data_IF_739707015378
#
_entry.id   IF_739707015378
#
_cell.length_a   1.000
_cell.length_b   1.000
_cell.length_c   1.000
_cell.angle_alpha   90.00
_cell.angle_beta   90.00
_cell.angle_gamma   90.00
#
_symmetry.space_group_name_H-M   'P 1'
#
loop_
_entity.id
_entity.type
_entity.pdbx_description
1 polymer ?
#
# COMPACT_ATOMS: atom_id res chain seq x y z
N UNK A 1 -33.80 31.71 52.70
CA UNK A 1 -34.30 30.76 52.09
C UNK A 1 -33.97 30.82 50.41
N UNK A 2 -33.43 30.11 49.62
CA UNK A 2 -33.94 29.94 48.41
C UNK A 2 -32.81 29.38 47.70
N UNK A 3 -32.86 27.79 47.69
CA UNK A 3 -31.81 26.80 47.09
C UNK A 3 -32.19 26.75 45.47
N UNK A 4 -31.35 27.43 44.48
CA UNK A 4 -31.13 27.44 42.96
C UNK A 4 -30.75 25.81 42.83
N UNK A 5 -30.77 24.56 42.59
CA UNK A 5 -29.83 23.58 41.90
C UNK A 5 -29.77 23.71 40.54
N UNK A 6 -29.07 23.93 40.14
CA UNK A 6 -28.40 23.96 38.74
C UNK A 6 -28.28 22.39 38.52
N UNK A 7 -29.26 21.82 37.62
CA UNK A 7 -29.09 20.52 36.94
C UNK A 7 -28.03 20.80 35.46
N UNK A 8 -27.15 20.25 35.43
CA UNK A 8 -26.22 20.13 34.44
C UNK A 8 -26.81 19.00 32.86
N UNK A 9 -27.53 19.40 32.40
CA UNK A 9 -27.53 18.19 31.70
C UNK A 9 -26.55 17.90 30.61
N UNK A 10 -26.04 16.72 30.21
CA UNK A 10 -24.89 16.48 29.55
C UNK A 10 -25.22 16.02 28.57
N UNK A 11 -24.55 16.67 27.70
CA UNK A 11 -25.14 15.99 26.23
C UNK A 11 -23.58 14.55 25.80
N UNK A 12 -24.18 13.80 25.42
CA UNK A 12 -23.09 12.55 24.96
C UNK A 12 -22.16 12.55 24.30
N UNK A 13 -20.97 12.39 24.10
CA UNK A 13 -20.24 12.74 23.26
C UNK A 13 -20.24 12.48 21.82
N UNK A 14 -19.80 12.75 20.90
CA UNK A 14 -19.86 11.86 19.30
C UNK A 14 -19.51 11.00 19.23
N UNK A 15 -18.38 10.71 20.17
CA UNK A 15 -17.49 9.39 20.39
C UNK A 15 -17.95 8.14 20.98
N UNK A 16 -19.11 8.69 21.59
CA UNK A 16 -20.00 7.53 22.69
C UNK A 16 -21.04 6.87 21.35
N UNK A 17 -21.73 8.00 20.72
CA UNK A 17 -22.53 7.55 19.70
C UNK A 17 -22.11 6.38 18.66
N UNK A 18 -20.77 7.16 17.88
CA UNK A 18 -20.20 6.15 17.17
C UNK A 18 -19.09 4.77 17.62
N UNK A 19 -19.48 4.82 19.07
CA UNK A 19 -19.20 3.21 19.87
C UNK A 19 -20.36 2.80 19.73
N UNK A 20 -21.34 2.94 20.06
CA UNK A 20 -22.75 2.65 19.99
C UNK A 20 -23.44 1.92 19.24
N UNK A 21 -23.13 2.64 17.67
CA UNK A 21 -24.00 2.23 15.93
C UNK A 21 -23.05 0.70 16.08
N UNK A 22 -21.33 0.59 15.79
CA UNK A 22 -20.33 -0.24 15.77
C UNK A 22 -20.52 -1.46 16.34
N UNK A 23 -21.02 -1.28 17.90
CA UNK A 23 -21.26 -2.10 18.24
C UNK A 23 -22.42 -3.32 18.44
N UNK A 24 -23.30 -2.41 17.71
CA UNK A 24 -24.86 -2.74 17.90
C UNK A 24 -25.25 -3.77 16.56
N UNK A 25 -23.89 -3.22 15.24
CA UNK A 25 -24.29 -3.88 14.04
C UNK A 25 -23.34 -4.79 13.88
N UNK A 26 -22.65 -5.26 14.90
CA UNK A 26 -21.51 -5.77 14.89
C UNK A 26 -22.01 -7.26 15.95
N UNK A 27 -23.19 -6.97 16.67
CA UNK A 27 -23.98 -7.75 17.39
C UNK A 27 -24.85 -8.57 16.38
N UNK A 28 -25.77 -7.25 15.86
CA UNK A 28 -27.08 -8.27 15.17
C UNK A 28 -26.74 -8.96 13.87
N UNK A 29 -25.20 -8.13 13.04
CA UNK A 29 -25.23 -9.54 11.73
C UNK A 29 -24.36 -10.48 12.70
N UNK A 30 -23.83 -10.90 14.24
CA UNK A 30 -23.33 -11.97 14.72
C UNK A 30 -24.86 -13.07 14.90
N UNK A 31 -25.83 -11.87 15.80
CA UNK A 31 -26.97 -13.01 15.82
C UNK A 31 -27.54 -13.29 15.12
N UNK A 32 -28.10 -12.60 13.98
CA UNK A 32 -28.24 -13.11 12.25
C UNK A 32 -27.66 -13.98 11.80
N UNK A 33 -26.64 -14.29 11.91
CA UNK A 33 -25.94 -15.34 11.40
C UNK A 33 -25.75 -16.26 12.00
N UNK A 34 -25.68 -16.46 13.56
CA UNK A 34 -26.22 -17.68 14.10
C UNK A 34 -27.35 -18.24 14.35
N UNK A 35 -28.60 -17.23 14.12
CA UNK A 35 -30.27 -17.71 13.77
C UNK A 35 -29.91 -18.51 12.33
N UNK A 36 -29.62 -17.88 11.56
CA UNK A 36 -29.46 -18.73 10.13
C UNK A 36 -28.66 -20.00 9.94
N UNK A 37 -27.86 -20.35 10.90
CA UNK A 37 -27.21 -21.45 11.39
C UNK A 37 -28.17 -22.80 12.01
N UNK A 38 -28.68 -22.32 12.87
CA UNK A 38 -29.46 -23.01 13.58
C UNK A 38 -30.49 -23.15 12.78
N UNK A 39 -31.46 -22.35 12.23
CA UNK A 39 -32.94 -22.78 11.24
C UNK A 39 -31.96 -23.57 9.77
N UNK A 40 -31.05 -23.46 9.52
CA UNK A 40 -30.32 -24.37 8.79
C UNK A 40 -30.07 -25.83 8.86
N UNK A 41 -30.04 -25.99 10.22
CA UNK A 41 -29.72 -27.44 10.73
C UNK A 41 -30.93 -28.01 10.86
N UNK A 42 -31.96 -27.44 11.49
CA UNK A 42 -33.13 -27.90 11.69
C UNK A 42 -34.15 -28.37 10.64
N UNK A 43 -34.11 -27.91 9.88
CA UNK A 43 -34.82 -27.09 8.63
C UNK A 43 -34.19 -27.51 7.10
N UNK A 44 -33.51 -28.67 6.98
CA UNK A 44 -32.38 -28.31 5.65
C UNK A 44 -33.48 -28.52 4.30
N UNK A 45 -34.73 -28.31 4.32
CA UNK A 45 -35.57 -28.61 2.84
C UNK A 45 -36.07 -27.17 2.76
N UNK A 46 -36.52 -26.59 3.89
CA UNK A 46 -36.52 -24.91 3.76
C UNK A 46 -35.33 -23.99 3.47
N UNK A 47 -34.14 -24.64 4.13
CA UNK A 47 -33.27 -23.94 3.93
C UNK A 47 -32.48 -24.25 2.82
N UNK A 48 -33.18 -24.67 1.49
CA UNK A 48 -32.67 -24.90 0.02
C UNK A 48 -33.52 -23.79 -0.95
N UNK A 49 -34.09 -23.37 -0.18
CA UNK A 49 -35.19 -21.70 -0.48
C UNK A 49 -34.62 -20.69 -0.45
N UNK A 50 -33.97 -20.39 0.31
CA UNK A 50 -33.23 -19.15 1.05
C UNK A 50 -31.51 -19.26 0.75
N UNK A 51 -31.14 -20.24 0.68
CA UNK A 51 -29.62 -20.76 0.21
C UNK A 51 -29.53 -20.55 -1.29
N UNK A 52 -30.20 -19.75 -2.26
CA UNK A 52 -29.99 -18.83 -3.52
C UNK A 52 -29.42 -17.72 -3.28
N UNK A 53 -30.26 -17.10 -2.08
CA UNK A 53 -29.60 -15.73 -1.39
C UNK A 53 -28.00 -15.47 -1.01
N UNK A 54 -28.26 -16.47 0.32
CA UNK A 54 -27.13 -16.73 0.96
C UNK A 54 -25.51 -17.13 0.74
N UNK A 55 -26.10 -18.00 -0.03
CA UNK A 55 -24.55 -18.67 -0.74
C UNK A 55 -24.03 -17.77 -1.93
N UNK A 56 -24.90 -16.78 -2.78
CA UNK A 56 -24.11 -16.02 -3.30
C UNK A 56 -23.70 -14.36 -2.22
N UNK A 57 -24.32 -14.40 -1.23
CA UNK A 57 -23.58 -13.85 -0.12
C UNK A 57 -22.72 -13.63 0.68
N UNK A 58 -22.67 -15.51 0.67
CA UNK A 58 -21.38 -15.89 1.58
C UNK A 58 -20.17 -15.94 0.75
N UNK A 59 -20.41 -16.80 -0.74
CA UNK A 59 -19.24 -16.56 -1.96
C UNK A 59 -18.97 -15.34 -2.18
N UNK A 60 -19.69 -13.81 -1.98
CA UNK A 60 -19.02 -12.46 -1.97
C UNK A 60 -18.47 -12.45 -0.82
N UNK A 61 -18.52 -12.73 0.75
CA UNK A 61 -17.71 -12.60 1.51
C UNK A 61 -16.70 -13.38 1.79
N UNK A 62 -16.62 -14.74 1.24
CA UNK A 62 -14.81 -15.22 0.56
C UNK A 62 -14.45 -14.73 0.27
N UNK A 63 -14.84 -14.55 -1.05
CA UNK A 63 -14.40 -13.75 -2.44
C UNK A 63 -13.49 -12.12 -1.63
N UNK A 64 -14.49 -11.71 -0.97
CA UNK A 64 -13.66 -10.35 -0.80
C UNK A 64 -12.90 -10.83 0.40
N UNK A 65 -13.10 -11.82 1.37
CA UNK A 65 -12.26 -11.72 2.45
C UNK A 65 -10.62 -12.68 1.82
N UNK A 66 -11.40 -13.82 0.94
CA UNK A 66 -9.84 -13.88 0.43
C UNK A 66 -8.96 -13.24 -0.42
N UNK A 67 -9.39 -12.19 -0.64
CA UNK A 67 -8.86 -10.79 -1.53
C UNK A 67 -8.14 -10.11 -0.11
N UNK A 68 -8.74 -9.83 0.89
CA UNK A 68 -8.72 -9.06 1.90
C UNK A 68 -7.40 -9.67 2.49
N UNK A 69 -7.39 -11.02 2.89
CA UNK A 69 -5.86 -12.09 3.69
C UNK A 69 -5.19 -12.43 2.68
N UNK A 70 -5.35 -12.40 1.07
CA UNK A 70 -4.23 -12.50 0.47
C UNK A 70 -3.00 -11.58 0.56
N UNK A 71 -3.61 -10.22 1.07
CA UNK A 71 -2.32 -9.50 1.54
C UNK A 71 -1.39 -9.96 2.42
N UNK A 72 -2.22 -10.07 3.18
CA UNK A 72 -1.68 -10.49 4.80
C UNK A 72 -0.36 -11.04 5.03
N UNK A 73 0.63 -10.88 5.06
CA UNK A 73 1.78 -11.15 5.41
C UNK A 73 2.80 -11.35 3.64
N UNK A 74 2.20 -10.62 2.77
CA UNK A 74 2.86 -10.06 1.20
C UNK A 74 4.01 -8.74 1.92
N UNK A 75 5.33 -9.28 0.99
CA UNK A 75 6.07 -8.41 1.21
C UNK A 75 6.57 -7.20 -0.20
N UNK A 76 7.19 -5.58 0.42
CA UNK A 76 7.20 -5.00 -0.73
C UNK A 76 8.38 -5.03 -1.17
N UNK A 77 8.36 -5.00 -2.44
CA UNK A 77 9.25 -4.92 -3.71
C UNK A 77 10.27 -3.63 -3.58
N UNK A 78 11.23 -3.61 -3.59
CA UNK A 78 11.83 -2.13 -3.34
C UNK A 78 13.19 -2.59 -5.22
N UNK A 79 13.10 -1.83 -5.84
CA UNK A 79 14.10 -1.94 -7.05
C UNK A 79 14.67 -0.96 -7.22
N UNK A 80 15.52 -0.20 -6.46
CA UNK A 80 16.62 0.98 -6.48
C UNK A 80 17.89 0.47 -6.16
N UNK A 81 18.94 1.12 -7.25
CA UNK A 81 20.13 1.00 -7.41
C UNK A 81 21.55 1.99 -6.34
N UNK A 82 20.31 2.93 -6.36
CA UNK A 82 21.35 3.82 -5.39
C UNK A 82 21.04 3.76 -3.83
N UNK A 83 22.00 3.33 -3.30
CA UNK A 83 22.17 2.74 -1.85
C UNK A 83 21.36 3.76 -1.03
N UNK A 84 21.82 5.07 -1.21
CA UNK A 84 21.33 6.01 0.16
C UNK A 84 19.56 6.03 -0.07
N UNK A 85 19.44 5.91 -1.15
CA UNK A 85 18.05 6.03 -1.39
C UNK A 85 16.87 5.14 -1.79
N UNK A 86 17.73 3.69 -1.62
CA UNK A 86 16.65 2.46 -1.55
C UNK A 86 16.99 2.04 0.35
N UNK A 87 18.19 2.39 0.80
CA UNK A 87 18.22 2.69 2.32
C UNK A 87 17.33 3.22 2.96
N UNK A 88 16.80 5.24 2.48
CA UNK A 88 15.24 5.53 3.11
C UNK A 88 14.04 4.98 2.29
N UNK A 89 14.05 4.07 1.52
CA UNK A 89 12.92 3.76 0.94
C UNK A 89 12.57 2.67 1.74
N UNK A 90 13.52 1.58 1.96
CA UNK A 90 13.60 0.59 2.93
C UNK A 90 13.07 1.03 4.06
N UNK A 91 13.64 1.93 4.78
CA UNK A 91 13.56 2.29 6.15
C UNK A 91 12.38 2.93 6.63
N UNK A 92 11.51 3.72 5.63
CA UNK A 92 10.31 4.41 5.84
C UNK A 92 9.08 3.41 5.42
N UNK A 93 9.29 2.17 4.32
CA UNK A 93 8.51 1.21 4.54
C UNK A 93 8.66 0.30 5.60
N UNK A 94 9.30 -0.08 6.00
CA UNK A 94 9.47 -1.29 7.42
C UNK A 94 9.13 -0.26 8.75
N UNK A 95 9.44 1.01 8.73
CA UNK A 95 8.47 1.86 9.77
C UNK A 95 7.55 1.97 9.10
N UNK A 96 6.79 1.81 8.34
CA UNK A 96 5.11 1.71 8.84
C UNK A 96 4.75 0.12 8.44
N UNK A 97 5.32 -0.71 8.77
CA UNK A 97 4.94 -1.96 8.84
C UNK A 97 5.12 -3.09 8.14
N UNK A 98 6.33 -2.71 7.25
CA UNK A 98 5.79 -3.53 6.06
C UNK A 98 6.93 -4.20 5.77
N UNK A 99 7.26 -5.59 5.32
CA UNK A 99 8.53 -6.34 5.11
C UNK A 99 8.48 -6.18 3.57
N UNK A 100 9.93 -5.69 3.39
CA UNK A 100 10.65 -5.06 2.05
C UNK A 100 12.03 -6.05 1.66
N UNK A 101 11.41 -6.31 0.63
CA UNK A 101 12.99 -7.04 -0.29
C UNK A 101 13.75 -5.89 -1.20
N UNK A 102 14.83 -5.87 -1.54
CA UNK A 102 15.69 -4.62 -1.82
C UNK A 102 16.49 -5.30 -2.80
N UNK A 103 16.09 -4.51 -3.71
CA UNK A 103 16.89 -5.26 -5.08
C UNK A 103 17.65 -3.61 -5.71
N UNK A 104 18.73 -3.79 -6.19
CA UNK A 104 19.70 -2.79 -6.81
C UNK A 104 19.33 -2.80 -8.50
N UNK A 105 18.92 -3.51 -9.08
CA UNK A 105 18.93 -3.97 -10.35
C UNK A 105 18.20 -5.73 -10.50
N UNK A 106 17.94 -5.92 -11.92
CA UNK A 106 17.26 -7.19 -12.11
C UNK A 106 17.76 -7.26 -13.77
N UNK A 107 18.36 -8.58 -13.81
CA UNK A 107 18.86 -9.13 -14.90
C UNK A 107 18.71 -10.06 -15.67
N UNK A 108 17.36 -10.66 -15.48
CA UNK A 108 16.49 -11.59 -16.10
C UNK A 108 14.99 -11.11 -15.73
N UNK A 109 13.86 -11.09 -17.03
CA UNK A 109 12.81 -11.03 -17.01
C UNK A 109 11.96 -12.42 -16.98
N UNK A 110 12.61 -13.23 -17.49
CA UNK A 110 11.75 -14.30 -17.15
C UNK A 110 13.15 -15.99 -17.09
N UNK A 111 13.63 -16.42 -15.71
CA UNK A 111 12.61 -16.25 -14.69
C UNK A 111 13.02 -14.60 -14.36
N UNK A 112 11.81 -13.69 -13.39
CA UNK A 112 12.64 -12.61 -12.67
C UNK A 112 13.66 -13.22 -11.70
N UNK A 113 15.09 -12.34 -11.85
CA UNK A 113 16.19 -12.48 -11.65
C UNK A 113 16.60 -10.98 -11.05
N UNK A 114 17.14 -10.72 -9.67
CA UNK A 114 17.62 -9.45 -9.07
C UNK A 114 18.95 -9.20 -8.60
N UNK A 115 19.15 -8.34 -8.25
CA UNK A 115 20.49 -8.05 -8.01
C UNK A 115 20.15 -8.07 -6.47
N UNK A 116 20.63 -8.29 -5.32
CA UNK A 116 20.83 -7.91 -3.97
C UNK A 116 21.56 -6.35 -3.11
N UNK A 117 21.34 -5.68 -2.21
CA UNK A 117 22.64 -5.11 -1.78
C UNK A 117 23.48 -5.75 -1.75
N UNK A 118 23.64 -6.69 -1.27
CA UNK A 118 25.15 -7.51 -1.46
C UNK A 118 26.08 -7.67 -2.40
N UNK A 119 24.71 -7.19 -4.01
CA UNK A 119 25.49 -7.88 -5.29
C UNK A 119 25.67 -9.42 -5.85
N UNK A 120 24.61 -10.17 -5.04
CA UNK A 120 24.36 -11.30 -5.12
C UNK A 120 23.18 -11.43 -6.04
N UNK A 121 22.90 -12.52 -7.00
CA UNK A 121 21.88 -12.97 -8.03
C UNK A 121 20.45 -13.67 -7.14
N UNK A 122 19.79 -12.94 -7.13
CA UNK A 122 18.60 -13.87 -6.28
C UNK A 122 17.34 -13.99 -7.55
N UNK A 123 16.60 -15.31 -7.62
CA UNK A 123 15.30 -15.48 -8.23
C UNK A 123 14.24 -14.93 -7.23
N UNK A 124 13.27 -14.15 -7.94
CA UNK A 124 12.13 -13.76 -6.91
C UNK A 124 11.01 -13.95 -7.79
N UNK A 125 10.06 -14.45 -6.72
CA UNK A 125 8.56 -14.64 -6.96
C UNK A 125 7.91 -13.64 -6.98
N UNK A 126 6.99 -12.64 -8.33
CA UNK A 126 6.49 -10.98 -8.15
C UNK A 126 4.84 -11.48 -6.97
N UNK A 127 4.72 -13.19 -6.86
CA UNK A 127 3.28 -13.38 -5.97
C UNK A 127 3.43 -13.55 -5.21
N UNK A 128 4.44 -13.40 -4.46
CA UNK A 128 5.38 -13.25 -2.81
C UNK A 128 4.38 -11.65 -2.38
N UNK A 129 4.59 -10.85 -2.94
CA UNK A 129 4.34 -9.31 -3.24
C UNK A 129 3.35 -8.73 -3.55
N UNK A 130 3.09 -7.67 -2.81
CA UNK A 130 1.71 -6.95 -2.94
C UNK A 130 1.82 -5.72 -3.56
N UNK A 131 3.13 -5.32 -3.50
CA UNK A 131 3.35 -3.44 -4.63
C UNK A 131 4.92 -4.15 -4.86
N UNK A 132 5.58 -3.17 -5.94
CA UNK A 132 7.28 -2.78 -5.88
C UNK A 132 7.09 -1.36 -5.98
N UNK A 133 7.77 -0.91 -5.56
CA UNK A 133 8.60 0.30 -6.02
C UNK A 133 10.03 -0.04 -6.76
N UNK A 134 9.91 0.58 -8.25
CA UNK A 134 10.82 0.58 -9.19
C UNK A 134 11.02 2.00 -9.31
N UNK A 135 12.43 1.86 -9.32
CA UNK A 135 13.60 2.86 -10.24
C UNK A 135 13.37 3.35 -11.76
N UNK A 136 13.43 3.73 -12.76
CA UNK A 136 13.66 4.67 -13.73
C UNK A 136 15.22 3.95 -14.36
N UNK A 137 16.06 4.62 -13.60
CA UNK A 137 17.11 4.65 -14.01
C UNK A 137 18.14 3.73 -12.89
N UNK A 138 18.08 2.67 -13.52
CA UNK A 138 19.29 1.38 -12.97
C UNK A 138 20.14 1.18 -13.73
N UNK A 139 21.41 1.81 -12.49
CA UNK A 139 22.64 1.75 -13.36
C UNK A 139 22.92 0.53 -12.86
N UNK A 140 24.16 -0.09 -13.99
CA UNK A 140 24.62 -1.43 -13.64
C UNK A 140 23.81 -3.02 -14.13
N UNK A 141 22.17 -2.05 -14.23
CA UNK A 141 21.04 -3.40 -14.11
C UNK A 141 21.38 -3.94 -15.83
N UNK A 142 21.03 -4.82 -16.04
CA UNK A 142 20.45 -5.40 -17.56
C UNK A 142 19.50 -4.60 -17.82
N UNK A 143 18.33 -4.84 -16.87
CA UNK A 143 17.44 -4.77 -17.55
C UNK A 143 16.95 -2.69 -16.83
N UNK A 144 16.56 -1.96 -17.53
CA UNK A 144 15.73 -0.89 -17.16
C UNK A 144 14.57 -0.48 -16.66
N UNK A 145 14.33 0.68 -16.21
CA UNK A 145 12.59 0.12 -15.13
C UNK A 145 11.92 0.13 -15.30
N UNK A 146 11.36 0.23 -16.89
CA UNK A 146 10.52 0.33 -18.17
C UNK A 146 10.44 -1.25 -18.24
N UNK A 147 11.22 -1.87 -18.18
CA UNK A 147 11.52 -3.22 -18.63
C UNK A 147 11.48 -4.18 -17.24
N UNK A 148 11.66 -3.99 -16.39
CA UNK A 148 11.34 -4.40 -15.02
C UNK A 148 9.88 -4.00 -14.95
N UNK A 149 8.67 -3.20 -14.98
CA UNK A 149 7.49 -2.61 -14.48
C UNK A 149 7.10 -3.49 -15.65
N UNK A 150 7.60 -3.66 -16.81
CA UNK A 150 6.38 -4.27 -17.77
C UNK A 150 6.88 -6.05 -17.18
N UNK A 151 7.94 -6.53 -17.18
CA UNK A 151 7.62 -7.92 -16.44
C UNK A 151 6.87 -8.34 -15.47
N UNK A 152 6.80 -7.24 -14.77
CA UNK A 152 5.97 -7.37 -13.12
C UNK A 152 4.55 -7.10 -13.72
N UNK A 153 3.74 -6.16 -14.56
CA UNK A 153 2.33 -6.39 -15.13
C UNK A 153 2.31 -7.55 -15.39
N UNK A 154 3.34 -8.33 -16.37
CA UNK A 154 3.05 -9.72 -17.33
C UNK A 154 2.90 -10.70 -16.15
N UNK A 155 3.63 -10.67 -14.69
CA UNK A 155 3.23 -11.58 -13.58
C UNK A 155 1.85 -11.08 -12.74
N UNK A 156 1.08 -10.26 -13.00
CA UNK A 156 0.24 -9.55 -12.40
C UNK A 156 0.75 -8.82 -10.89
N UNK A 157 1.94 -8.01 -10.73
CA UNK A 157 2.46 -7.68 -9.58
C UNK A 157 2.41 -5.98 -9.75
N UNK A 158 1.31 -4.92 -9.53
CA UNK A 158 1.32 -3.80 -9.38
C UNK A 158 2.47 -2.91 -8.85
N UNK A 159 2.88 -2.13 -10.02
CA UNK A 159 4.38 -1.21 -9.72
C UNK A 159 3.80 0.03 -9.45
N UNK A 160 4.42 0.90 -8.57
CA UNK A 160 5.09 2.37 -8.11
C UNK A 160 6.22 2.44 -8.68
N UNK A 161 5.89 3.26 -9.95
CA UNK A 161 7.21 4.12 -10.81
C UNK A 161 7.83 5.16 -10.05
N UNK A 162 9.37 5.67 -10.17
CA UNK A 162 9.86 6.21 -9.64
C UNK A 162 10.89 6.65 -10.50
N UNK A 163 11.29 7.80 -10.44
CA UNK A 163 12.36 8.72 -11.17
C UNK A 163 12.59 10.27 -10.79
N UNK A 164 14.00 10.70 -10.40
CA UNK A 164 14.06 12.13 -10.99
C UNK A 164 13.62 12.59 -12.19
N UNK A 165 13.80 12.03 -13.08
CA UNK A 165 13.04 12.76 -14.32
C UNK A 165 11.75 12.33 -15.02
N UNK A 166 10.94 13.27 -15.36
CA UNK A 166 9.32 12.76 -15.84
C UNK A 166 9.37 12.27 -17.03
N UNK A 167 9.86 12.00 -18.03
CA UNK A 167 10.04 11.67 -18.99
C UNK A 167 10.09 9.93 -18.55
N UNK A 168 11.02 9.29 -17.57
CA UNK A 168 10.92 8.35 -17.44
C UNK A 168 9.67 7.46 -16.51
N UNK A 169 9.86 8.52 -15.51
CA UNK A 169 8.19 8.44 -14.83
C UNK A 169 7.03 7.97 -15.90
N UNK A 170 6.57 8.77 -17.27
CA UNK A 170 5.60 8.24 -18.29
C UNK A 170 6.33 7.30 -18.79
N UNK A 171 7.25 7.23 -18.98
CA UNK A 171 7.75 5.90 -20.20
C UNK A 171 7.35 4.61 -19.07
N UNK A 172 7.64 4.66 -17.47
CA UNK A 172 7.44 3.43 -16.94
C UNK A 172 5.69 3.22 -16.87
N UNK A 173 4.67 4.44 -16.54
CA UNK A 173 3.34 4.15 -17.01
C UNK A 173 2.76 3.66 -18.30
N UNK A 174 3.52 3.83 -19.47
CA UNK A 174 3.01 3.54 -20.82
C UNK A 174 3.55 2.05 -20.62
N UNK A 175 4.17 1.44 -19.83
CA UNK A 175 4.90 -0.06 -19.75
C UNK A 175 4.18 -0.42 -18.61
N UNK A 176 2.96 -0.39 -18.05
CA UNK A 176 2.43 -0.78 -17.10
C UNK A 176 2.70 -0.56 -15.74
N UNK A 177 3.37 0.98 -15.02
CA UNK A 177 2.98 0.97 -13.95
C UNK A 177 1.49 1.50 -13.18
N UNK A 178 1.24 1.38 -11.91
CA UNK A 178 0.24 1.53 -11.73
C UNK A 178 -0.39 2.72 -11.58
N UNK A 179 0.98 3.35 -10.93
CA UNK A 179 1.33 4.92 -10.32
C UNK A 179 2.72 5.45 -11.03
N UNK A 180 3.04 6.77 -10.98
CA UNK A 180 4.23 7.28 -11.04
C UNK A 180 4.49 8.58 -10.73
N UNK A 181 5.47 8.93 -9.80
CA UNK A 181 5.94 10.28 -9.38
C UNK A 181 7.39 10.39 -9.39
N UNK A 182 8.15 11.58 -8.99
CA UNK A 182 9.15 11.99 -8.44
C UNK A 182 9.69 11.55 -7.55
N UNK A 183 10.80 10.50 -7.83
CA UNK A 183 11.67 9.92 -6.14
C UNK A 183 11.10 10.55 -4.79
N UNK A 184 11.41 11.89 -4.51
CA UNK A 184 11.60 12.55 -3.75
C UNK A 184 9.68 12.92 -3.28
N UNK A 185 9.14 13.21 -3.86
CA UNK A 185 8.13 12.71 -3.96
C UNK A 185 7.30 11.28 -3.52
N UNK A 186 7.42 10.43 -3.94
CA UNK A 186 7.05 9.19 -3.58
C UNK A 186 7.89 9.07 -1.71
N UNK A 187 8.93 9.09 -1.39
CA UNK A 187 9.58 9.13 -0.27
C UNK A 187 8.56 9.84 0.69
N UNK A 188 8.52 10.84 0.25
CA UNK A 188 7.59 11.60 1.35
C UNK A 188 6.72 11.44 1.36
N UNK A 189 5.55 11.08 0.49
CA UNK A 189 4.53 10.37 0.63
C UNK A 189 4.32 9.59 1.82
N UNK A 190 5.61 8.10 1.94
CA UNK A 190 5.74 7.23 2.56
C UNK A 190 6.04 7.32 4.31
N UNK A 191 6.92 8.95 4.50
CA UNK A 191 7.12 9.15 5.15
C UNK A 191 5.48 9.70 5.97
N UNK A 192 4.90 10.62 5.37
CA UNK A 192 3.85 11.01 6.07
C UNK A 192 2.72 9.85 5.64
N UNK A 193 2.47 8.61 5.47
CA UNK A 193 1.55 7.45 5.69
C UNK A 193 0.25 7.61 4.62
N UNK A 194 0.57 8.92 3.56
CA UNK A 194 0.21 9.23 2.89
C UNK A 194 -0.22 8.30 1.27
N UNK A 195 0.75 7.13 1.34
CA UNK A 195 0.27 6.10 0.28
C UNK A 195 -0.32 4.50 0.83
N UNK A 196 -1.53 4.47 0.46
CA UNK A 196 -2.74 3.95 1.38
C UNK A 196 -1.99 2.05 -0.37
N UNK A 197 -2.09 1.62 -0.15
CA UNK A 197 -1.51 0.08 -1.43
C UNK A 197 -2.94 -0.34 -1.69
N UNK A 198 -3.62 -0.08 -0.76
CA UNK A 198 -5.52 -0.69 -1.22
C UNK A 198 -6.08 0.49 -1.76
N UNK A 199 -5.44 1.74 -1.65
CA UNK A 199 -6.21 2.39 -2.77
C UNK A 199 -5.44 2.77 -3.70
N UNK A 200 -4.12 2.22 -4.03
CA UNK A 200 -3.44 2.29 -4.88
C UNK A 200 -3.95 1.27 -6.21
N UNK A 201 -4.07 -0.11 -5.35
CA UNK A 201 -4.88 -1.05 -5.88
C UNK A 201 -6.27 -1.02 -6.70
N UNK A 202 -7.09 -0.34 -5.87
CA UNK A 202 -8.52 -0.37 -6.00
C UNK A 202 -8.91 1.65 -6.76
N UNK A 203 -8.05 2.24 -6.70
CA UNK A 203 -8.22 3.23 -7.45
C UNK A 203 -6.96 4.04 -7.92
N UNK A 204 -6.58 3.54 -8.64
CA UNK A 204 -5.16 4.30 -9.29
C UNK A 204 -5.15 5.58 -9.62
N UNK A 205 -6.04 6.23 -10.06
CA UNK A 205 -6.08 7.50 -10.81
C UNK A 205 -6.30 8.53 -9.01
N UNK A 206 -7.51 8.05 -8.67
CA UNK A 206 -7.17 8.67 -7.17
C UNK A 206 -5.38 8.65 -6.56
N UNK A 207 -5.44 7.53 -6.37
CA UNK A 207 -3.96 7.41 -6.14
C UNK A 207 -2.70 8.89 -6.87
N UNK A 208 -2.75 8.23 -8.14
CA UNK A 208 -2.18 9.32 -8.91
C UNK A 208 -2.42 10.90 -8.60
N UNK A 209 -3.44 11.23 -8.93
CA UNK A 209 -3.64 12.47 -8.42
C UNK A 209 -3.49 13.00 -7.02
N UNK A 210 -3.41 12.13 -6.21
CA UNK A 210 -2.67 12.88 -4.63
C UNK A 210 -1.31 12.92 -4.58
N UNK A 211 -0.85 12.16 -5.29
CA UNK A 211 0.96 12.23 -5.72
C UNK A 211 1.48 13.46 -6.71
N UNK A 212 0.63 13.72 -7.53
CA UNK A 212 0.57 15.19 -7.98
C UNK A 212 0.59 16.46 -7.65
N UNK A 213 -0.61 16.02 -6.84
CA UNK A 213 -0.66 17.60 -5.93
C UNK A 213 0.34 17.67 -4.86
N UNK A 214 0.60 16.18 -4.33
CA UNK A 214 1.75 16.43 -3.30
C UNK A 214 3.51 16.74 -3.81
N UNK A 215 3.62 16.15 -5.40
CA UNK A 215 4.55 16.98 -5.96
C UNK A 215 4.76 18.36 -5.95
N UNK A 216 2.99 19.09 -6.43
CA UNK A 216 3.06 20.35 -6.72
C UNK A 216 3.35 21.12 -5.70
N UNK A 217 2.59 20.62 -4.57
CA UNK A 217 2.95 21.08 -2.91
C UNK A 217 4.25 21.24 -2.61
N UNK A 218 5.39 20.15 -3.07
CA UNK A 218 6.57 20.46 -2.78
C UNK A 218 7.53 21.05 -3.16
N UNK A 219 6.85 21.62 -4.74
CA UNK A 219 7.72 22.49 -5.29
C UNK A 219 7.21 24.20 -4.55
N UNK A 220 6.75 24.22 -4.10
CA UNK A 220 5.83 25.65 -3.15
C UNK A 220 6.83 25.81 -1.77
N UNK A 221 6.84 27.24 -1.31
CA UNK A 221 7.05 27.49 0.11
C UNK A 221 6.45 26.20 0.78
N UNK A 222 5.30 26.01 1.14
CA UNK A 222 4.78 25.31 1.88
C UNK A 222 5.29 23.72 1.87
N UNK A 223 5.80 23.33 0.82
CA UNK A 223 6.72 22.19 0.73
C UNK A 223 8.18 21.83 1.26
N UNK A 224 8.31 23.69 1.78
CA UNK A 224 10.02 23.30 2.26
C UNK A 224 9.97 22.20 4.03
N UNK A 225 9.02 22.13 4.70
CA UNK A 225 9.27 21.40 5.95
C UNK A 225 9.16 19.65 5.03
N UNK A 226 8.66 19.82 4.26
CA UNK A 226 8.25 18.08 3.42
C UNK A 226 9.24 17.80 2.88
N UNK A 227 10.46 18.75 2.12
CA UNK A 227 11.69 18.39 1.57
C UNK A 227 12.60 18.30 2.61
N UNK A 228 12.47 19.36 3.62
CA UNK A 228 13.93 18.93 4.91
C UNK A 228 13.44 17.67 5.45
N UNK A 229 12.35 16.86 5.70
CA UNK A 229 12.26 15.53 6.27
C UNK A 229 13.03 14.62 5.31
N UNK A 230 12.29 14.80 4.12
CA UNK A 230 13.06 13.58 3.05
C UNK A 230 14.45 14.07 2.99
N UNK A 231 14.96 14.64 3.03
CA UNK A 231 16.57 15.10 2.62
C UNK A 231 17.04 15.23 3.80
N UNK A 232 16.61 14.70 5.49
CA UNK A 232 16.96 14.71 6.52
C UNK A 232 17.50 13.17 6.96
N UNK A 233 16.53 12.39 6.17
CA UNK A 233 16.20 10.78 5.63
C UNK A 233 17.80 10.53 4.82
N UNK A 234 17.46 10.82 4.22
CA UNK A 234 18.62 10.74 2.88
C UNK A 234 20.10 11.08 3.27
N UNK A 235 20.37 12.63 3.93
CA UNK A 235 21.53 12.75 4.71
C UNK A 235 22.29 11.98 5.50
N UNK A 236 20.85 11.32 6.59
CA UNK A 236 21.50 10.30 7.04
C UNK A 236 21.64 9.23 7.10
N UNK A 237 21.64 8.30 6.21
CA UNK A 237 22.28 7.29 5.01
C UNK A 237 23.41 7.59 3.97
N UNK A 238 23.41 8.98 3.42
CA UNK A 238 24.91 9.47 2.96
C UNK A 238 26.05 9.57 3.63
N UNK A 239 25.27 9.74 5.14
CA UNK A 239 26.46 10.04 6.11
C UNK A 239 26.80 8.55 6.77
N UNK A 240 25.80 7.49 6.43
CA UNK A 240 26.30 6.14 7.05
C UNK A 240 27.68 5.56 6.31
N UNK A 241 27.48 6.10 4.63
CA UNK A 241 28.23 5.37 3.60
C UNK A 241 28.82 6.11 2.86
N UNK A 242 30.30 6.49 3.68
CA UNK A 242 31.48 7.43 2.86
C UNK A 242 32.11 7.31 1.56
N UNK A 243 31.60 5.89 1.59
CA UNK A 243 32.33 5.34 -0.20
C UNK A 243 31.83 5.95 -1.23
N UNK A 244 30.58 6.55 -1.04
CA UNK A 244 29.74 7.18 -2.63
C UNK A 244 30.48 8.74 -2.20
#
# INVERSE_FOLDING_TARGET
MSQNADHANAHPSFSDKISGVVTDTVTAVKDTAQHLFEEAYEHPVKAAEVAGGVALGAAALYAARSQVFRAAGKEVLLVEDTAYMGKAFKSTLEANGEKVTWLTGVNRASPLTGITAEGKEMIFDPRKYKVAFVDGDLKGSYLQGQHVVNALKQSGLHSIATSSEPSLNKLMLDNGATIAAPKATVLNALIENRIDFRQVLANPSRAQSSLNGLTEAMQGVPGKPLRARGDALLMKFISEDPTL
#
